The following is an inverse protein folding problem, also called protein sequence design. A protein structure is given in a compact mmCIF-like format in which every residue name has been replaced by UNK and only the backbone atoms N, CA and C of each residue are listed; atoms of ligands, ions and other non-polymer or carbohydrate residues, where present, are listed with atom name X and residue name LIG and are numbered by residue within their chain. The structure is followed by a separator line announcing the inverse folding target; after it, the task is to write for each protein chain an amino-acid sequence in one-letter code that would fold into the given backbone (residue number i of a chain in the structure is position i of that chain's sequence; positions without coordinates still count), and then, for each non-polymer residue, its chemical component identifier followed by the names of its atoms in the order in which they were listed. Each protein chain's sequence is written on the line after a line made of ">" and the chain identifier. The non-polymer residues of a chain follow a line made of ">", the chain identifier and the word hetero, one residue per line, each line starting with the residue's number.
data_IF_381920942506
#
_entry.id   IF_381920942506
#
_cell.length_a   1.000
_cell.length_b   1.000
_cell.length_c   1.000
_cell.angle_alpha   90.00
_cell.angle_beta   90.00
_cell.angle_gamma   90.00
#
_symmetry.space_group_name_H-M   'P 1'
#
loop_
_entity.id
_entity.type
_entity.pdbx_description
1 polymer ?
#
# COMPACT_ATOMS: atom_id res chain seq x y z
N UNK A 1 -27.03 -19.52 2.00
CA UNK A 1 -25.88 -19.18 2.48
C UNK A 1 -25.91 -19.80 1.60
N UNK A 2 -26.01 -19.91 2.25
CA UNK A 2 -24.49 -19.48 1.87
C UNK A 2 -24.86 -19.76 1.78
N UNK A 3 -24.73 -20.66 2.48
CA UNK A 3 -24.08 -20.56 2.79
C UNK A 3 -22.99 -20.38 2.20
N UNK A 4 -23.57 -21.13 2.57
CA UNK A 4 -22.29 -21.23 2.85
C UNK A 4 -22.36 -21.24 2.65
N UNK A 5 -22.50 -21.12 2.50
CA UNK A 5 -21.45 -21.33 2.81
C UNK A 5 -20.94 -20.99 2.74
N UNK A 6 -21.37 -20.99 3.18
CA UNK A 6 -20.50 -20.85 3.20
C UNK A 6 -19.80 -20.02 3.39
N UNK A 7 -19.65 -20.88 4.08
CA UNK A 7 -18.99 -19.75 4.26
C UNK A 7 -17.89 -19.94 3.57
N UNK A 8 -18.30 -20.55 3.73
CA UNK A 8 -17.90 -19.98 3.72
C UNK A 8 -16.94 -19.39 2.92
N UNK A 9 -16.63 -19.25 3.27
CA UNK A 9 -15.76 -18.88 3.20
C UNK A 9 -15.79 -17.95 2.64
N UNK A 10 -15.52 -18.63 2.40
CA UNK A 10 -14.78 -18.50 3.86
C UNK A 10 -14.12 -16.69 3.00
N UNK A 11 -13.87 -16.37 3.68
CA UNK A 11 -13.48 -14.67 3.63
C UNK A 11 -11.95 -14.44 3.25
N UNK A 12 -11.39 -15.23 2.43
CA UNK A 12 -10.42 -14.49 1.81
C UNK A 12 -10.02 -13.58 0.74
N UNK A 13 -11.26 -13.68 0.06
CA UNK A 13 -11.59 -12.28 -0.71
C UNK A 13 -12.53 -11.29 0.06
N UNK A 14 -12.55 -10.57 1.41
CA UNK A 14 -13.36 -10.38 1.78
C UNK A 14 -12.49 -8.43 1.70
N UNK A 15 -13.79 -7.66 1.16
CA UNK A 15 -14.17 -6.28 0.82
C UNK A 15 -13.76 -5.57 1.51
N UNK A 16 -12.43 -4.78 2.26
CA UNK A 16 -11.90 -3.90 2.90
C UNK A 16 -12.28 -2.72 2.84
N UNK A 17 -12.04 -2.11 1.46
CA UNK A 17 -12.09 -0.89 1.38
C UNK A 17 -12.95 -1.01 -0.31
N UNK A 18 -13.73 0.11 -0.21
CA UNK A 18 -14.66 0.17 -1.45
C UNK A 18 -13.88 1.19 -2.25
N UNK A 19 -14.62 1.60 -3.91
CA UNK A 19 -14.35 2.65 -4.50
C UNK A 19 -14.54 3.62 -4.01
N UNK A 20 -15.50 4.10 -3.18
CA UNK A 20 -15.69 5.46 -2.43
C UNK A 20 -14.54 5.25 -1.50
N UNK A 21 -14.10 5.04 -0.77
CA UNK A 21 -12.02 4.42 -0.09
C UNK A 21 -11.40 5.28 -1.11
N UNK A 22 -11.30 4.65 -2.11
CA UNK A 22 -10.80 4.60 -3.29
C UNK A 22 -10.61 6.26 -3.82
N UNK A 23 -11.67 6.93 -3.88
CA UNK A 23 -11.63 8.15 -3.98
C UNK A 23 -10.94 9.38 -3.10
N UNK A 24 -11.59 9.06 -1.85
CA UNK A 24 -11.22 9.90 -0.88
C UNK A 24 -9.41 9.69 -0.35
N UNK A 25 -9.13 8.24 -0.59
CA UNK A 25 -7.44 8.38 -0.54
C UNK A 25 -6.56 8.98 -2.28
N UNK A 26 -7.12 9.03 -3.35
CA UNK A 26 -6.62 9.84 -3.96
C UNK A 26 -6.67 11.01 -4.15
N UNK A 27 -7.91 11.94 -3.41
CA UNK A 27 -7.94 13.17 -3.15
C UNK A 27 -7.07 14.08 -2.32
N UNK A 28 -6.98 12.56 -1.10
CA UNK A 28 -5.64 13.09 -0.52
C UNK A 28 -3.80 12.98 -0.88
N UNK A 29 -4.16 12.48 -2.15
CA UNK A 29 -2.86 11.96 -2.42
C UNK A 29 -1.94 10.50 -2.18
N UNK A 30 -2.28 9.94 -0.89
CA UNK A 30 -2.37 8.58 -0.98
C UNK A 30 -2.80 7.80 0.48
N UNK A 31 -2.62 6.82 0.90
CA UNK A 31 -2.46 6.57 1.95
C UNK A 31 -1.53 4.87 2.13
N UNK A 32 -1.33 4.43 3.88
CA UNK A 32 -0.83 3.31 3.70
C UNK A 32 -1.68 2.30 4.45
N UNK A 33 -1.83 1.41 3.64
CA UNK A 33 -2.96 0.74 5.03
C UNK A 33 -2.62 -1.01 5.13
N UNK A 34 -3.09 -0.84 7.01
CA UNK A 34 -2.94 -2.03 7.40
C UNK A 34 -3.36 -3.11 7.12
N UNK A 35 -3.72 -4.21 7.33
CA UNK A 35 -4.00 -5.71 6.69
C UNK A 35 -5.91 -5.69 7.32
N UNK A 36 -6.12 -4.86 7.81
CA UNK A 36 -7.31 -4.18 7.84
C UNK A 36 -8.26 -3.63 6.70
N UNK A 37 -7.09 -2.85 6.38
CA UNK A 37 -8.01 -1.44 5.13
C UNK A 37 -7.87 -0.38 5.75
N UNK A 38 -7.10 -0.34 7.28
CA UNK A 38 -7.15 0.99 8.15
C UNK A 38 -5.89 1.62 7.55
N UNK A 39 -6.11 2.80 7.53
CA UNK A 39 -4.76 4.01 7.27
C UNK A 39 -4.06 4.47 8.32
N UNK A 40 -3.10 4.46 8.10
CA UNK A 40 -2.13 3.92 9.22
C UNK A 40 -0.82 5.13 9.03
N UNK A 41 -0.20 5.96 9.84
CA UNK A 41 0.35 7.40 10.13
C UNK A 41 1.59 6.75 11.60
N UNK A 42 2.47 6.68 10.75
CA UNK A 42 3.60 6.73 12.19
C UNK A 42 4.00 7.76 12.16
N UNK A 43 4.91 7.71 13.31
CA UNK A 43 5.13 9.23 14.11
C UNK A 43 6.63 9.29 12.94
N UNK A 44 7.25 8.45 13.02
CA UNK A 44 8.71 7.69 12.41
C UNK A 44 9.06 6.83 11.98
N UNK A 45 9.86 6.62 11.36
CA UNK A 45 10.43 5.39 10.25
C UNK A 45 10.36 6.02 8.92
N UNK A 46 10.77 4.47 7.85
CA UNK A 46 10.58 4.84 7.11
C UNK A 46 10.10 4.22 6.22
N UNK A 47 9.30 4.25 5.44
CA UNK A 47 8.00 2.94 4.73
C UNK A 47 8.84 2.95 3.21
N UNK A 48 9.39 1.42 3.15
CA UNK A 48 10.04 0.93 2.08
C UNK A 48 9.04 0.16 1.24
N UNK A 49 9.43 0.22 0.14
CA UNK A 49 8.63 -0.96 -1.07
C UNK A 49 9.04 -2.01 -1.16
N UNK A 50 8.60 -3.34 -0.65
CA UNK A 50 8.84 -4.35 -0.90
C UNK A 50 8.86 -4.96 -2.34
N UNK A 51 7.73 -4.81 -2.98
CA UNK A 51 7.31 -4.75 -4.68
C UNK A 51 6.48 -4.05 -5.29
N UNK A 52 6.67 -3.72 -6.25
CA UNK A 52 5.50 -2.59 -6.88
C UNK A 52 4.72 -3.69 -7.32
N UNK A 53 2.87 -3.59 -7.30
CA UNK A 53 2.33 -4.79 -7.62
C UNK A 53 1.30 -4.30 -8.74
N UNK A 54 0.79 -2.91 -8.61
CA UNK A 54 -0.35 -2.20 -9.46
C UNK A 54 -0.37 -0.88 -9.89
N UNK A 55 -0.76 -0.34 -11.50
CA UNK A 55 -0.47 0.87 -11.66
C UNK A 55 -1.92 1.04 -12.18
N UNK A 56 -2.72 1.56 -11.70
CA UNK A 56 -3.89 1.47 -12.69
C UNK A 56 -4.24 3.31 -12.44
N UNK A 57 -5.08 3.17 -13.92
CA UNK A 57 -5.90 4.56 -14.10
C UNK A 57 -6.43 4.90 -13.00
N UNK A 58 -6.44 6.26 -12.55
CA UNK A 58 -7.45 6.80 -11.32
C UNK A 58 -8.87 7.20 -11.79
N UNK A 59 -8.90 7.73 -12.91
CA UNK A 59 -11.38 6.66 -13.13
C UNK A 59 -11.12 5.70 -12.90
N UNK A 60 -10.33 4.41 -13.06
CA UNK A 60 -11.06 3.10 -12.30
C UNK A 60 -10.87 2.60 -11.19
N UNK A 61 -11.87 3.35 -10.06
CA UNK A 61 -11.43 3.11 -8.74
C UNK A 61 -12.23 1.62 -8.18
N UNK A 62 -13.08 1.08 -8.90
CA UNK A 62 -13.39 -0.37 -8.94
C UNK A 62 -12.69 -1.14 -9.33
N UNK A 63 -11.60 -0.87 -9.94
CA UNK A 63 -10.27 -2.08 -10.38
C UNK A 63 -9.35 -1.75 -9.37
N UNK A 64 -9.09 -0.52 -9.32
CA UNK A 64 -8.47 -0.06 -7.83
C UNK A 64 -8.91 -1.07 -6.15
N UNK A 65 -10.19 -0.38 -6.13
CA UNK A 65 -10.34 -1.19 -4.91
C UNK A 65 -10.22 -3.02 -4.78
N UNK A 66 -10.61 -3.75 -6.06
CA UNK A 66 -10.44 -4.97 -6.27
C UNK A 66 -9.03 -5.23 -6.04
N UNK A 67 -7.99 -4.71 -6.75
CA UNK A 67 -6.51 -5.01 -6.13
C UNK A 67 -5.96 -4.60 -4.87
N UNK A 68 -6.69 -3.85 -4.25
CA UNK A 68 -6.00 -3.33 -3.04
C UNK A 68 -6.59 -4.81 -2.13
N UNK A 69 -7.83 -4.68 -2.13
CA UNK A 69 -8.36 -5.77 -1.14
C UNK A 69 -7.64 -7.25 -1.73
N UNK A 70 -7.52 -7.58 -2.73
CA UNK A 70 -6.05 -8.81 -3.10
C UNK A 70 -5.23 -8.86 -2.56
N UNK A 71 -4.66 -7.34 -2.54
CA UNK A 71 -3.14 -7.73 -1.90
C UNK A 71 -3.68 -7.53 -0.25
N UNK A 72 -4.43 -6.59 0.78
CA UNK A 72 -4.98 -6.52 1.88
C UNK A 72 -5.61 -8.12 2.50
N UNK A 73 -5.65 -8.95 1.54
CA UNK A 73 -6.12 -10.42 2.51
C UNK A 73 -4.70 -11.57 2.21
N UNK A 74 -3.55 -10.94 1.55
CA UNK A 74 -2.30 -12.06 1.19
C UNK A 74 -1.45 -11.51 1.97
N UNK A 75 -1.15 -10.09 2.62
CA UNK A 75 -0.17 -9.76 3.66
C UNK A 75 0.33 -10.15 4.65
N UNK A 76 1.51 -10.46 4.97
CA UNK A 76 1.88 -10.55 5.99
C UNK A 76 2.01 -9.81 7.40
N UNK A 77 2.37 -9.89 8.46
CA UNK A 77 2.65 -9.78 9.53
C UNK A 77 3.42 -8.14 9.52
N UNK A 78 3.66 -6.66 9.46
CA UNK A 78 4.06 -5.81 9.54
C UNK A 78 4.43 -5.81 7.96
N UNK A 79 3.58 -6.30 7.18
CA UNK A 79 3.68 -5.79 5.56
C UNK A 79 2.06 -4.93 5.53
N UNK A 80 2.05 -4.03 4.80
CA UNK A 80 1.42 -3.30 4.54
C UNK A 80 0.90 -2.62 3.04
N UNK A 81 -0.32 -2.19 2.03
CA UNK A 81 -0.60 -1.81 1.78
C UNK A 81 -0.53 -0.69 1.01
N UNK A 82 0.44 0.41 0.09
CA UNK A 82 0.48 1.73 -0.26
C UNK A 82 -0.51 1.93 -1.65
N UNK A 83 -0.85 2.77 -1.70
CA UNK A 83 -1.63 3.62 -2.66
C UNK A 83 -1.11 4.97 -2.62
N UNK A 84 -0.78 5.73 -3.86
CA UNK A 84 -0.39 6.70 -4.18
C UNK A 84 -0.42 7.08 -5.69
N UNK A 85 -1.13 8.02 -5.82
CA UNK A 85 -1.88 8.95 -7.35
C UNK A 85 -0.56 9.86 -7.90
N UNK A 86 -0.46 9.80 -8.85
CA UNK A 86 0.64 10.53 -9.50
C UNK A 86 0.48 10.64 -11.17
N UNK A 87 0.46 11.78 -11.91
CA UNK A 87 0.04 11.92 -13.08
C UNK A 87 -1.05 10.80 -13.90
N UNK A 88 -1.85 11.05 -13.04
CA UNK A 88 -3.32 10.40 -13.86
C UNK A 88 -3.36 8.84 -12.97
N UNK A 89 -2.40 8.35 -12.56
CA UNK A 89 -2.37 6.95 -11.96
C UNK A 89 -2.33 6.20 -10.75
N UNK A 90 -2.72 5.68 -10.18
CA UNK A 90 -2.59 4.83 -8.87
C UNK A 90 -1.82 3.97 -8.87
N UNK A 91 -0.69 3.94 -7.90
CA UNK A 91 0.42 3.12 -7.74
C UNK A 91 0.18 2.25 -6.54
N UNK A 92 0.31 0.38 -6.66
CA UNK A 92 -0.37 0.18 -5.29
C UNK A 92 1.00 -0.66 -5.07
N UNK A 93 1.72 -1.22 -3.89
CA UNK A 93 2.83 -1.54 -3.63
C UNK A 93 2.26 -2.36 -1.84
N UNK A 94 3.34 -2.77 -1.76
CA UNK A 94 3.38 -3.75 -0.09
C UNK A 94 4.71 -3.04 0.16
N UNK A 95 4.40 -2.74 1.36
CA UNK A 95 5.57 -1.78 1.78
C UNK A 95 5.85 -2.15 3.40
N UNK A 96 6.91 -1.90 3.83
CA UNK A 96 7.31 -2.24 5.50
C UNK A 96 8.00 -0.83 6.14
N UNK A 97 7.77 -0.85 7.04
CA UNK A 97 7.84 0.04 7.86
C UNK A 97 9.28 0.25 9.09
N UNK A 98 10.42 0.56 8.65
CA UNK A 98 12.07 0.60 8.93
C UNK A 98 12.28 1.51 9.85
N UNK A 99 12.75 1.32 10.87
CA UNK A 99 13.44 2.65 11.66
C UNK A 99 14.29 2.99 11.51
N UNK A 100 15.58 2.33 11.05
CA UNK A 100 16.64 2.86 11.13
C UNK A 100 16.53 3.45 9.46
N UNK A 101 17.50 4.72 9.50
CA UNK A 101 17.82 5.96 7.93
C UNK A 101 18.56 4.88 6.95
N UNK A 102 19.56 4.55 7.42
CA UNK A 102 20.83 3.90 7.37
C UNK A 102 19.97 2.58 6.45
N UNK A 103 19.33 1.57 7.43
CA UNK A 103 19.10 0.61 7.06
C UNK A 103 18.32 0.17 5.79
N UNK A 104 17.56 1.51 6.20
CA UNK A 104 15.92 1.52 5.01
C UNK A 104 16.25 2.13 3.53
N UNK A 105 17.60 3.06 3.81
CA UNK A 105 18.04 3.57 2.75
C UNK A 105 18.78 2.59 0.94
N UNK A 106 19.51 1.91 2.65
CA UNK A 106 20.14 0.13 1.92
C UNK A 106 19.10 -1.01 0.95
N UNK A 107 18.19 -1.00 2.11
CA UNK A 107 16.88 -1.82 1.79
C UNK A 107 16.18 -1.58 0.17
N UNK A 108 16.26 -0.10 0.16
CA UNK A 108 15.47 0.41 -0.79
C UNK A 108 15.93 0.25 -1.86
N UNK A 109 17.25 0.48 -1.54
CA UNK A 109 18.69 0.28 -3.14
C UNK A 109 18.63 -0.86 -3.63
N UNK A 110 18.92 -1.90 -2.67
CA UNK A 110 18.62 -3.51 -3.05
C UNK A 110 17.63 -3.40 -3.42
N UNK A 111 16.59 -3.23 -3.30
CA UNK A 111 14.71 -3.61 -3.83
C UNK A 111 15.01 -2.63 -5.50
N UNK A 112 15.57 -1.74 -5.49
CA UNK A 112 15.97 -0.84 -6.73
C UNK A 112 14.60 -0.10 -6.79
N UNK A 113 14.15 0.25 -5.40
CA UNK A 113 13.35 1.44 -5.62
C UNK A 113 13.62 2.67 -5.46
N UNK A 114 13.43 4.17 -6.12
CA UNK A 114 13.85 5.30 -6.51
C UNK A 114 13.95 5.71 -5.06
N UNK A 115 13.24 5.80 -3.99
CA UNK A 115 12.92 6.47 -3.23
C UNK A 115 12.27 5.68 -1.91
N UNK A 116 12.32 6.15 -0.61
CA UNK A 116 11.70 5.67 0.65
C UNK A 116 10.68 6.73 0.47
N UNK A 117 9.87 6.61 1.82
CA UNK A 117 8.90 7.53 2.41
C UNK A 117 9.09 7.57 4.04
N UNK A 118 9.82 8.84 4.17
CA UNK A 118 10.07 9.31 5.45
C UNK A 118 8.41 10.24 6.70
N UNK A 119 8.34 9.20 7.35
CA UNK A 119 7.30 9.59 8.49
C UNK A 119 7.24 11.04 9.30
N UNK A 120 8.43 10.64 9.49
CA UNK A 120 7.98 12.18 10.44
C UNK A 120 8.29 13.45 9.51
N UNK A 121 8.79 13.32 8.50
CA UNK A 121 9.06 14.72 7.41
C UNK A 121 8.07 15.19 6.42
N UNK A 122 7.39 13.70 5.89
CA UNK A 122 6.98 13.31 4.50
C UNK A 122 7.81 13.69 3.67
N UNK A 123 8.67 13.35 3.87
CA UNK A 123 9.41 13.50 2.35
C UNK A 123 9.70 12.13 2.20
N UNK A 124 10.10 12.14 0.41
CA UNK A 124 10.44 10.96 -0.19
C UNK A 124 11.99 11.40 0.15
N UNK A 125 12.66 10.35 0.47
CA UNK A 125 14.19 10.85 0.24
C UNK A 125 15.39 9.47 -1.05
N UNK A 126 15.76 9.70 -1.69
CA UNK A 126 16.21 9.32 -2.96
C UNK A 126 17.28 8.35 -2.27
N UNK A 127 17.19 6.98 -2.77
CA UNK A 127 17.95 5.76 -2.40
C UNK A 127 19.34 5.63 -3.02
N UNK A 128 19.47 6.83 -4.22
CA UNK A 128 20.43 6.82 -5.14
C UNK A 128 20.50 5.69 -5.78
N UNK A 129 21.60 4.99 -6.56
CA UNK A 129 21.91 4.12 -7.76
C UNK A 129 22.90 3.44 -7.18
N UNK A 130 22.36 2.06 -7.42
CA UNK A 130 23.22 0.58 -6.99
C UNK A 130 23.76 0.45 -7.88
#
# INVERSE_FOLDING_TARGET
>A
MRTTNSKTNTNTNAQKITALNVYEIIKNGGATLNADGVAVNFSKGYQVSRRDCYRIATEKANEIAAAVNELLNSISAGEFVGLWSDGGFVYIDISENIKSKKKALKIGRARRQLSIYEWKTGACLDCGRA
#
